data_IF_825378392163
#
_entry.id   IF_825378392163
#
_cell.length_a   1.000
_cell.length_b   1.000
_cell.length_c   1.000
_cell.angle_alpha   90.00
_cell.angle_beta   90.00
_cell.angle_gamma   90.00
#
_symmetry.space_group_name_H-M   'P 1'
#
loop_
_entity.id
_entity.type
_entity.pdbx_description
1 polymer ?
#
# COMPACT_ATOMS: atom_id res chain seq x y z
N UNK A 1 66.50 -32.51 31.05
CA UNK A 1 67.88 -33.21 30.87
C UNK A 1 68.12 -32.57 29.17
N UNK A 2 69.63 -31.92 29.18
CA UNK A 2 70.28 -31.70 27.65
C UNK A 2 69.43 -31.35 26.75
N UNK A 3 69.36 -29.50 26.67
CA UNK A 3 70.43 -29.04 26.05
C UNK A 3 70.81 -29.23 24.71
N UNK A 4 70.96 -27.76 23.96
CA UNK A 4 71.90 -27.47 22.85
C UNK A 4 72.29 -28.06 22.06
N UNK A 5 72.00 -27.74 20.15
CA UNK A 5 73.16 -26.86 19.40
C UNK A 5 72.33 -27.00 18.22
N UNK A 6 71.89 -25.58 17.64
CA UNK A 6 72.54 -24.43 16.68
C UNK A 6 73.81 -25.15 16.23
N UNK A 7 73.43 -24.35 14.60
CA UNK A 7 74.53 -23.90 13.92
C UNK A 7 73.42 -23.47 12.71
N UNK A 8 73.18 -22.14 12.60
CA UNK A 8 73.26 -21.27 11.31
C UNK A 8 75.00 -21.21 11.36
N UNK A 9 75.62 -20.26 10.47
CA UNK A 9 74.86 -19.09 9.88
C UNK A 9 75.25 -18.33 8.03
N UNK A 10 74.56 -17.42 7.22
CA UNK A 10 75.32 -16.38 6.25
C UNK A 10 75.30 -17.26 5.11
N UNK A 11 74.49 -16.52 4.22
CA UNK A 11 73.98 -15.12 4.23
C UNK A 11 74.16 -14.67 2.61
N UNK A 12 72.62 -13.67 2.63
CA UNK A 12 72.97 -12.66 1.12
C UNK A 12 71.83 -12.39 1.18
N UNK A 13 71.60 -11.05 1.53
CA UNK A 13 70.92 -9.56 0.74
C UNK A 13 69.62 -9.20 0.15
N UNK A 14 68.88 -9.05 0.74
CA UNK A 14 68.06 -7.51 0.78
C UNK A 14 67.46 -6.92 -0.61
N UNK A 15 66.16 -7.11 -0.23
CA UNK A 15 64.96 -6.22 -0.67
C UNK A 15 64.43 -5.78 -1.99
N UNK A 16 63.10 -6.10 -2.79
CA UNK A 16 61.79 -5.45 -2.80
C UNK A 16 61.15 -6.04 -3.53
N UNK A 17 59.87 -6.04 -2.96
CA UNK A 17 58.85 -6.39 -3.57
C UNK A 17 57.62 -5.46 -4.15
N UNK A 18 57.74 -5.70 -5.22
CA UNK A 18 56.46 -4.79 -6.19
C UNK A 18 56.06 -5.51 -7.24
N UNK A 19 54.64 -6.58 -6.71
CA UNK A 19 53.67 -7.02 -8.11
C UNK A 19 53.27 -6.43 -9.10
N UNK A 20 53.34 -6.61 -10.36
CA UNK A 20 52.91 -6.44 -11.64
C UNK A 20 52.32 -7.47 -12.10
N UNK A 21 51.04 -7.07 -12.60
CA UNK A 21 50.31 -7.72 -13.77
C UNK A 21 50.73 -9.21 -14.76
N UNK A 22 49.79 -10.03 -14.92
CA UNK A 22 49.57 -11.17 -15.21
C UNK A 22 48.66 -10.66 -16.42
N UNK A 23 49.26 -10.69 -17.71
CA UNK A 23 48.51 -9.93 -19.35
C UNK A 23 48.28 -11.54 -19.92
N UNK A 24 47.59 -12.32 -21.19
CA UNK A 24 47.21 -13.20 -21.60
C UNK A 24 46.59 -12.55 -23.22
N UNK A 25 46.41 -13.59 -24.23
CA UNK A 25 47.18 -12.78 -25.35
C UNK A 25 45.84 -12.38 -26.32
N UNK A 26 45.57 -11.15 -26.77
CA UNK A 26 44.49 -11.24 -27.76
C UNK A 26 44.86 -11.99 -29.48
N UNK A 27 44.04 -12.71 -30.12
CA UNK A 27 43.61 -13.10 -31.35
C UNK A 27 42.43 -12.58 -31.65
N UNK A 28 42.75 -11.81 -32.99
CA UNK A 28 41.32 -11.39 -33.68
C UNK A 28 40.26 -12.13 -34.07
N UNK A 29 39.42 -11.94 -34.08
CA UNK A 29 38.29 -12.95 -34.77
C UNK A 29 37.11 -11.24 -35.16
N UNK A 30 36.28 -11.94 -36.20
CA UNK A 30 35.99 -10.94 -37.55
C UNK A 30 34.76 -9.47 -37.27
N UNK A 31 34.51 -8.66 -37.96
CA UNK A 31 34.44 -7.11 -37.83
C UNK A 31 33.00 -7.15 -37.64
N UNK A 32 32.15 -7.27 -36.62
CA UNK A 32 30.64 -6.95 -36.50
C UNK A 32 30.34 -5.87 -37.27
N UNK A 33 29.54 -5.80 -38.69
CA UNK A 33 28.68 -5.23 -38.96
C UNK A 33 27.89 -4.18 -38.18
N UNK A 34 27.96 -2.96 -38.49
CA UNK A 34 27.16 -1.72 -37.10
C UNK A 34 26.18 -1.91 -38.43
N UNK A 35 25.34 -2.34 -37.61
CA UNK A 35 23.51 -2.75 -37.83
C UNK A 35 23.17 -0.89 -36.76
N UNK A 36 23.36 0.19 -37.08
CA UNK A 36 22.39 1.09 -36.96
C UNK A 36 21.06 0.46 -36.70
N UNK A 37 21.17 0.03 -34.75
CA UNK A 37 19.37 0.32 -34.45
C UNK A 37 19.43 1.38 -33.43
N UNK A 38 18.28 1.99 -34.32
CA UNK A 38 18.00 3.26 -33.63
C UNK A 38 17.37 3.29 -32.24
N UNK A 39 17.43 3.72 -31.29
CA UNK A 39 17.01 3.40 -29.80
C UNK A 39 15.45 3.51 -30.10
N UNK A 40 14.44 2.07 -29.86
CA UNK A 40 13.25 2.17 -29.93
C UNK A 40 12.59 2.93 -28.73
N UNK A 41 11.47 3.58 -29.44
CA UNK A 41 11.05 4.81 -28.81
C UNK A 41 10.19 3.87 -27.62
N UNK A 42 10.44 4.62 -26.30
CA UNK A 42 9.90 3.90 -25.02
C UNK A 42 8.21 3.80 -25.36
N UNK A 43 7.51 2.37 -25.00
CA UNK A 43 6.29 2.51 -24.57
C UNK A 43 5.68 3.14 -23.93
N UNK A 44 4.70 4.12 -24.78
CA UNK A 44 3.90 5.35 -23.93
C UNK A 44 3.27 4.88 -22.27
N UNK A 45 3.55 3.65 -22.32
CA UNK A 45 3.11 2.76 -20.97
C UNK A 45 4.39 2.19 -20.38
N UNK A 46 5.49 2.42 -20.23
CA UNK A 46 6.29 1.90 -19.26
C UNK A 46 5.73 2.19 -17.73
N UNK A 47 5.32 1.17 -17.17
CA UNK A 47 6.41 1.67 -15.52
C UNK A 47 7.26 1.93 -15.36
N UNK A 48 7.48 3.58 -14.95
CA UNK A 48 8.79 3.53 -14.64
C UNK A 48 9.02 3.50 -12.88
N UNK A 49 10.03 3.41 -12.21
CA UNK A 49 9.79 3.20 -10.80
C UNK A 49 9.82 4.56 -10.08
N UNK A 50 9.45 4.93 -9.15
CA UNK A 50 9.69 6.02 -8.47
C UNK A 50 11.27 6.89 -8.48
N UNK A 51 11.63 5.74 -8.04
CA UNK A 51 13.11 6.13 -8.17
C UNK A 51 13.77 7.27 -9.27
N UNK A 52 13.65 7.04 -10.26
CA UNK A 52 13.89 7.88 -11.61
C UNK A 52 13.14 8.86 -11.79
N UNK A 53 11.75 9.28 -10.84
CA UNK A 53 11.05 10.44 -11.19
C UNK A 53 11.81 11.50 -10.13
N UNK A 54 13.13 11.11 -9.85
CA UNK A 54 12.87 11.71 -8.20
C UNK A 54 13.80 12.97 -8.71
N UNK A 55 13.80 13.70 -9.42
CA UNK A 55 14.53 15.10 -9.41
C UNK A 55 14.21 15.91 -9.77
N UNK A 56 12.72 16.29 -9.57
CA UNK A 56 12.04 18.00 -10.25
C UNK A 56 11.39 18.29 -9.20
N UNK A 57 9.92 16.89 -8.46
CA UNK A 57 9.20 17.92 -7.95
C UNK A 57 9.27 17.60 -5.96
N UNK A 58 10.13 18.11 -5.28
CA UNK A 58 10.98 17.16 -4.04
C UNK A 58 9.77 18.47 -2.86
N UNK A 59 9.26 19.25 -3.00
CA UNK A 59 9.00 20.21 -2.04
C UNK A 59 7.53 21.06 -2.29
N UNK A 60 6.41 20.32 -3.29
CA UNK A 60 4.83 20.34 -3.30
C UNK A 60 4.27 19.51 -2.17
N UNK A 61 3.51 20.21 -1.26
CA UNK A 61 2.69 19.84 -0.63
C UNK A 61 1.46 18.80 -1.09
N UNK A 62 1.38 18.70 -2.41
CA UNK A 62 1.02 17.56 -3.44
C UNK A 62 1.66 16.32 -3.14
N UNK A 63 3.58 16.09 -3.69
CA UNK A 63 4.22 15.66 -3.38
C UNK A 63 4.69 14.91 -1.74
N UNK A 64 4.45 15.64 -0.50
CA UNK A 64 4.59 15.20 0.39
C UNK A 64 3.56 14.03 0.60
N UNK A 65 1.68 14.75 0.14
CA UNK A 65 0.67 13.77 0.39
C UNK A 65 1.49 12.68 -0.16
N UNK A 66 1.54 12.05 -1.31
CA UNK A 66 1.71 11.16 -2.23
C UNK A 66 2.88 10.25 -1.25
N UNK A 67 3.85 10.48 -1.03
CA UNK A 67 5.03 9.86 0.25
C UNK A 67 3.72 9.17 1.04
N UNK A 68 3.21 9.61 1.39
CA UNK A 68 2.45 9.39 2.94
C UNK A 68 1.59 8.87 2.37
N UNK A 69 1.12 8.70 1.11
CA UNK A 69 -0.32 7.30 0.61
C UNK A 69 0.35 6.37 0.38
N UNK A 70 1.96 6.03 -0.13
CA UNK A 70 2.78 5.42 -0.82
C UNK A 70 2.85 5.02 0.74
N UNK A 71 3.53 5.09 1.55
CA UNK A 71 3.39 4.53 3.34
C UNK A 71 2.41 3.32 3.89
N UNK A 72 1.32 4.81 3.78
CA UNK A 72 0.05 4.03 4.14
C UNK A 72 -0.70 3.08 2.83
N UNK A 73 -0.41 2.88 1.92
CA UNK A 73 -0.89 1.24 0.82
C UNK A 73 0.40 0.16 1.64
N UNK A 74 1.63 0.87 1.41
CA UNK A 74 2.64 -0.21 2.14
C UNK A 74 2.12 -1.09 3.52
N UNK A 75 1.77 -0.11 4.19
CA UNK A 75 1.08 -0.70 5.42
C UNK A 75 -0.05 -1.56 5.22
N UNK A 76 -1.05 -1.00 4.76
CA UNK A 76 -2.45 -1.70 4.63
C UNK A 76 -2.53 -3.26 3.78
N UNK A 77 -1.19 -3.09 2.57
CA UNK A 77 -0.74 -3.93 2.06
C UNK A 77 0.08 -5.33 2.69
N UNK A 78 0.44 -5.09 4.07
CA UNK A 78 1.22 -5.92 4.67
C UNK A 78 0.18 -6.26 6.29
N UNK A 79 -1.45 -5.10 6.17
CA UNK A 79 -2.12 -5.41 7.24
C UNK A 79 -2.47 -7.29 6.96
N UNK A 80 -2.56 -7.91 8.50
CA UNK A 80 -2.88 -9.13 8.86
C UNK A 80 -3.02 -9.34 10.45
N UNK A 81 -3.99 -9.87 10.62
CA UNK A 81 -4.64 -10.20 12.35
C UNK A 81 -3.36 -10.19 12.81
N UNK A 82 -1.97 -11.31 12.69
CA UNK A 82 -0.81 -11.26 13.07
C UNK A 82 -0.08 -10.35 13.39
N UNK A 83 -0.35 -9.14 12.56
CA UNK A 83 0.98 -8.11 12.47
C UNK A 83 0.28 -6.85 12.60
N UNK A 84 -1.13 -6.79 13.24
CA UNK A 84 -2.37 -6.00 13.51
C UNK A 84 -2.06 -4.69 14.27
N UNK A 85 -1.18 -5.16 15.30
CA UNK A 85 -1.13 -4.08 16.79
C UNK A 85 0.23 -3.62 15.82
N UNK A 86 0.80 -3.93 15.47
CA UNK A 86 2.42 -3.34 14.89
C UNK A 86 2.39 -2.71 13.97
N UNK A 87 1.28 -3.09 12.52
CA UNK A 87 1.16 -1.91 11.36
C UNK A 87 0.42 -0.89 11.94
N UNK A 88 -0.79 -1.09 12.85
CA UNK A 88 -1.56 -0.07 13.36
C UNK A 88 -0.89 1.14 13.95
N UNK A 89 0.06 0.75 15.03
CA UNK A 89 0.91 1.54 15.37
C UNK A 89 2.00 2.66 14.50
N UNK A 90 2.57 1.71 13.72
CA UNK A 90 2.85 2.14 12.46
C UNK A 90 2.17 3.18 11.72
N UNK A 91 1.20 3.07 11.55
CA UNK A 91 -0.17 3.81 10.70
C UNK A 91 -0.16 4.99 11.23
N UNK A 92 -0.54 4.89 12.85
CA UNK A 92 -0.61 6.05 14.23
C UNK A 92 0.65 7.23 13.87
N UNK A 93 1.65 6.43 13.53
CA UNK A 93 3.07 7.22 14.03
C UNK A 93 2.75 7.89 12.38
N UNK A 94 2.44 7.69 11.60
CA UNK A 94 2.12 8.53 10.02
C UNK A 94 1.83 9.95 10.54
N UNK A 95 2.28 10.62 10.14
CA UNK A 95 1.90 12.33 10.29
C UNK A 95 0.12 12.96 9.73
N UNK A 96 -0.88 12.27 10.29
CA UNK A 96 -2.03 12.41 9.93
C UNK A 96 -2.75 13.47 9.94
N UNK A 97 -1.69 14.60 9.74
CA UNK A 97 -2.21 16.08 9.77
C UNK A 97 -3.00 17.03 8.84
N UNK A 98 -3.53 16.01 7.94
CA UNK A 98 -4.83 16.48 7.38
C UNK A 98 -5.61 16.32 6.90
N UNK A 99 -7.20 16.66 6.98
CA UNK A 99 -8.06 16.20 6.40
C UNK A 99 -8.05 15.50 4.67
N UNK A 100 -7.47 15.72 3.66
CA UNK A 100 -6.41 15.32 2.86
C UNK A 100 -6.14 13.64 3.02
N UNK A 101 -5.60 13.91 3.62
CA UNK A 101 -4.83 12.46 4.23
C UNK A 101 -5.81 11.78 4.71
N UNK A 102 -6.54 12.06 5.64
CA UNK A 102 -7.43 11.39 6.54
C UNK A 102 -8.49 10.79 5.45
N UNK A 103 -9.06 11.48 4.69
CA UNK A 103 -9.76 11.03 3.70
C UNK A 103 -9.31 9.73 2.93
N UNK A 104 -8.51 10.53 2.37
CA UNK A 104 -7.00 8.77 1.69
C UNK A 104 -7.32 7.82 2.98
N UNK A 105 -6.60 7.73 3.30
CA UNK A 105 -6.59 6.69 4.53
C UNK A 105 -7.70 5.79 4.54
N UNK A 106 -9.17 6.72 4.77
CA UNK A 106 -10.66 6.03 5.12
C UNK A 106 -10.80 5.58 3.57
N UNK A 107 -10.42 5.95 2.55
CA UNK A 107 -10.76 5.45 0.93
C UNK A 107 -9.60 4.29 0.80
N UNK A 108 -8.84 4.35 1.18
CA UNK A 108 -7.71 2.93 1.33
C UNK A 108 -8.35 1.80 2.19
N UNK A 109 -8.57 1.94 3.21
CA UNK A 109 -9.10 0.98 4.38
C UNK A 109 -11.10 0.32 3.33
N UNK A 110 -11.17 1.19 3.05
CA UNK A 110 -12.77 0.83 2.69
C UNK A 110 -12.40 -0.39 1.54
N UNK A 111 -11.53 0.07 0.49
CA UNK A 111 -11.40 -0.38 -0.85
C UNK A 111 -10.51 -1.89 -0.32
N UNK A 112 -9.76 -1.79 0.50
CA UNK A 112 -9.11 -3.37 1.19
C UNK A 112 -10.06 -4.21 1.40
N UNK A 113 -11.38 -3.37 2.70
CA UNK A 113 -12.33 -4.25 3.36
C UNK A 113 -13.54 -4.73 2.43
N UNK A 114 -13.53 -4.33 1.06
CA UNK A 114 -14.36 -4.56 0.34
C UNK A 114 -13.71 -6.02 -0.57
N UNK A 115 -12.32 -5.54 -0.93
CA UNK A 115 -11.89 -6.66 -1.72
C UNK A 115 -11.59 -8.00 -0.55
N UNK A 116 -11.13 -7.57 0.70
CA UNK A 116 -11.41 -8.87 1.46
C UNK A 116 -11.98 -8.62 2.31
N UNK A 117 -13.55 -9.21 2.12
CA UNK A 117 -14.17 -9.29 3.36
C UNK A 117 -14.42 -10.12 4.47
N UNK A 118 -13.31 -11.03 4.39
CA UNK A 118 -12.88 -11.84 5.31
C UNK A 118 -12.16 -11.22 7.05
N UNK A 119 -11.92 -10.27 6.23
CA UNK A 119 -11.14 -9.40 7.23
C UNK A 119 -11.35 -8.06 7.42
N UNK A 120 -13.05 -8.10 7.26
CA UNK A 120 -13.96 -6.57 7.71
C UNK A 120 -13.63 -5.99 9.48
N UNK A 121 -13.96 -7.14 10.25
CA UNK A 121 -13.28 -6.99 11.39
C UNK A 121 -12.43 -6.54 11.87
N UNK A 122 -11.56 -7.23 11.69
CA UNK A 122 -9.87 -6.30 11.42
C UNK A 122 -9.81 -4.86 10.79
N UNK A 123 -10.38 -4.72 9.87
CA UNK A 123 -10.35 -3.11 9.03
C UNK A 123 -11.32 -2.30 10.12
N UNK A 124 -12.32 -2.68 10.64
CA UNK A 124 -13.14 -2.42 11.87
C UNK A 124 -12.95 -1.84 12.84
N UNK A 125 -12.01 -2.80 13.74
CA UNK A 125 -11.02 -2.22 14.59
C UNK A 125 -9.93 -1.25 14.31
N UNK A 126 -9.27 -1.38 12.89
CA UNK A 126 -8.49 -0.34 12.47
C UNK A 126 -9.11 0.70 12.69
N UNK A 127 -10.46 1.18 11.93
CA UNK A 127 -10.97 2.56 12.00
C UNK A 127 -11.54 2.95 13.42
N UNK A 128 -11.60 2.13 14.40
CA UNK A 128 -12.00 1.90 15.50
C UNK A 128 -10.48 3.16 16.73
N UNK A 129 -9.81 2.53 16.10
CA UNK A 129 -8.39 2.78 16.77
C UNK A 129 -8.13 4.51 16.17
N UNK A 130 -7.94 4.32 14.55
CA UNK A 130 -7.94 5.79 14.33
C UNK A 130 -9.09 6.98 14.54
N UNK A 131 -10.40 6.64 14.97
CA UNK A 131 -11.73 7.86 15.72
C UNK A 131 -10.78 7.68 16.59
N UNK A 132 -10.16 7.15 17.56
CA UNK A 132 -9.91 7.20 19.08
C UNK A 132 -7.91 8.29 19.30
N UNK A 133 -7.58 8.33 18.02
CA UNK A 133 -6.33 8.52 18.08
C UNK A 133 -5.57 9.24 17.14
N UNK A 134 -6.48 9.46 16.05
CA UNK A 134 -5.65 10.64 15.25
C UNK A 134 -6.19 11.79 15.24
N UNK A 135 -5.84 12.73 14.40
CA UNK A 135 -5.98 14.00 14.57
C UNK A 135 -7.58 14.36 14.59
N UNK A 136 -8.03 15.23 15.76
CA UNK A 136 -8.98 16.37 15.88
C UNK A 136 -9.27 17.41 15.35
N UNK A 137 -9.46 17.59 14.20
CA UNK A 137 -9.57 18.87 13.62
C UNK A 137 -10.80 19.67 13.90
N UNK A 138 -11.82 19.03 14.18
CA UNK A 138 -13.51 19.14 14.58
C UNK A 138 -13.57 19.83 15.83
N UNK A 139 -14.35 20.97 16.46
CA UNK A 139 -14.62 21.44 17.47
C UNK A 139 -15.46 20.37 18.80
N UNK A 140 -15.43 20.67 19.78
CA UNK A 140 -14.98 19.65 21.17
C UNK A 140 -16.26 19.16 21.44
N UNK A 141 -17.48 20.11 21.06
CA UNK A 141 -19.05 18.98 20.96
C UNK A 141 -19.25 18.46 20.06
N UNK A 142 -18.31 17.91 18.98
CA UNK A 142 -18.50 17.39 17.72
C UNK A 142 -17.71 16.33 17.51
N UNK A 143 -18.43 14.83 16.75
CA UNK A 143 -17.20 13.77 16.92
C UNK A 143 -16.01 14.07 16.01
N UNK A 144 -15.24 13.38 16.37
CA UNK A 144 -13.91 13.44 15.83
C UNK A 144 -13.74 13.45 14.12
N UNK A 145 -12.94 14.13 13.75
CA UNK A 145 -13.12 14.71 12.18
C UNK A 145 -12.76 13.31 11.80
N UNK A 146 -12.44 12.31 11.70
CA UNK A 146 -11.97 10.55 11.18
C UNK A 146 -13.31 10.20 11.26
N UNK A 147 -14.46 10.29 12.36
CA UNK A 147 -15.86 9.82 12.31
C UNK A 147 -16.88 9.86 11.53
N UNK A 148 -16.33 11.27 11.76
CA UNK A 148 -17.35 12.11 10.56
C UNK A 148 -16.79 11.67 8.99
N UNK A 149 -16.05 11.88 8.62
CA UNK A 149 -15.50 11.73 7.28
C UNK A 149 -15.65 10.24 7.23
N UNK A 150 -15.77 9.03 7.84
CA UNK A 150 -16.05 7.87 7.69
C UNK A 150 -17.49 7.61 7.87
N UNK A 151 -18.33 8.30 8.12
CA UNK A 151 -19.76 8.17 8.28
C UNK A 151 -19.98 8.76 6.57
N UNK A 152 -19.65 9.76 6.45
CA UNK A 152 -19.93 10.12 4.70
C UNK A 152 -19.91 9.18 3.95
N UNK A 153 -18.57 8.64 3.84
CA UNK A 153 -17.82 7.39 3.05
C UNK A 153 -18.89 6.21 3.36
N UNK A 154 -19.22 5.80 4.61
CA UNK A 154 -19.96 4.92 4.21
C UNK A 154 -21.31 5.35 3.96
N UNK A 155 -22.17 6.72 4.02
CA UNK A 155 -22.93 6.68 3.51
C UNK A 155 -23.64 6.52 2.05
N UNK A 156 -21.70 7.05 1.01
CA UNK A 156 -21.85 7.32 -0.16
C UNK A 156 -21.64 6.00 -1.02
N UNK A 157 -20.78 5.24 -0.31
CA UNK A 157 -20.13 4.02 -0.58
C UNK A 157 -21.63 2.85 -0.72
N UNK A 158 -22.49 3.23 0.52
CA UNK A 158 -23.53 2.13 0.34
C UNK A 158 -24.46 2.64 -0.42
N UNK A 159 -25.35 3.94 -1.06
CA UNK A 159 -25.91 4.19 -1.98
C UNK A 159 -25.19 4.07 -3.38
N UNK A 160 -24.07 4.48 -3.70
CA UNK A 160 -23.55 3.75 -5.11
C UNK A 160 -23.49 2.03 -5.13
N UNK A 161 -23.30 1.34 -4.20
CA UNK A 161 -23.87 -0.01 -3.68
C UNK A 161 -24.87 -0.20 -4.75
N UNK A 162 -25.57 0.31 -3.69
CA UNK A 162 -27.36 0.22 -3.86
C UNK A 162 -27.60 -0.14 -4.93
N UNK A 163 -27.66 1.74 -5.84
CA UNK A 163 -27.53 1.87 -7.24
C UNK A 163 -27.03 1.17 -8.27
N UNK A 164 -25.64 0.88 -8.10
CA UNK A 164 -24.80 -0.16 -9.00
C UNK A 164 -25.79 -2.05 -8.93
N UNK A 165 -25.79 -2.40 -7.59
CA UNK A 165 -26.90 -3.79 -7.81
C UNK A 165 -28.24 -3.68 -7.95
N UNK A 166 -29.05 -2.43 -8.00
CA UNK A 166 -30.59 -2.49 -8.89
C UNK A 166 -30.07 -2.05 -10.38
N UNK A 167 -28.97 -1.98 -10.88
CA UNK A 167 -28.90 -1.78 -11.63
C UNK A 167 -28.10 -3.16 -13.14
N UNK A 168 -27.51 -3.44 -11.88
CA UNK A 168 -26.83 -4.83 -12.79
C UNK A 168 -27.38 -6.35 -11.93
N UNK A 169 -27.89 -6.02 -10.79
CA UNK A 169 -28.71 -7.19 -10.48
C UNK A 169 -29.79 -8.08 -11.00
N UNK A 170 -30.13 -7.64 -11.57
CA UNK A 170 -31.56 -7.56 -12.89
C UNK A 170 -30.84 -8.01 -14.25
N UNK A 171 -31.01 -9.42 -15.09
CA UNK A 171 -30.57 -9.09 -16.13
C UNK A 171 -30.14 -10.27 -17.18
N UNK A 172 -30.23 -10.44 -18.47
CA UNK A 172 -30.40 -11.62 -19.13
C UNK A 172 -28.74 -12.13 -18.96
N UNK A 173 -29.18 -13.97 -19.40
CA UNK A 173 -27.97 -14.45 -19.23
C UNK A 173 -26.94 -14.86 -19.73
N UNK A 174 -26.53 -13.93 -20.25
CA UNK A 174 -25.34 -13.79 -21.19
C UNK A 174 -23.96 -13.83 -20.10
N UNK A 175 -23.08 -14.25 -20.40
CA UNK A 175 -21.52 -14.44 -19.93
C UNK A 175 -20.96 -13.60 -18.79
N UNK A 176 -20.93 -12.27 -19.57
CA UNK A 176 -20.34 -10.89 -19.81
C UNK A 176 -21.41 -10.73 -18.59
N UNK A 177 -22.91 -10.51 -18.50
CA UNK A 177 -23.74 -9.94 -18.00
C UNK A 177 -23.68 -10.36 -16.28
N UNK A 178 -23.31 -11.86 -16.55
CA UNK A 178 -23.14 -12.68 -15.01
C UNK A 178 -22.40 -12.14 -14.38
N UNK A 179 -21.26 -12.45 -15.11
CA UNK A 179 -19.83 -11.84 -13.75
C UNK A 179 -19.83 -10.88 -13.68
N UNK A 180 -20.63 -9.23 -14.20
CA UNK A 180 -20.99 -8.20 -13.66
C UNK A 180 -22.04 -7.98 -12.26
N UNK A 181 -22.70 -9.08 -12.37
CA UNK A 181 -23.70 -9.31 -11.83
C UNK A 181 -23.37 -9.63 -10.45
N UNK A 182 -22.63 -11.20 -10.42
CA UNK A 182 -21.98 -11.63 -9.09
C UNK A 182 -20.78 -11.14 -8.69
N UNK A 183 -19.96 -9.70 -9.37
CA UNK A 183 -19.28 -8.73 -8.69
C UNK A 183 -20.06 -7.54 -8.24
N UNK A 184 -20.98 -7.28 -8.61
CA UNK A 184 -21.74 -6.53 -8.00
C UNK A 184 -22.39 -6.78 -6.84
N UNK A 185 -22.82 -8.19 -6.35
CA UNK A 185 -23.61 -8.63 -5.53
C UNK A 185 -22.35 -9.20 -4.79
N UNK A 186 -21.23 -9.29 -4.96
CA UNK A 186 -19.85 -9.73 -4.23
C UNK A 186 -19.41 -8.11 -3.46
N UNK A 187 -19.68 -7.03 -4.20
CA UNK A 187 -19.39 -5.93 -3.65
C UNK A 187 -20.34 -5.16 -2.50
N UNK A 188 -21.27 -5.14 -2.87
CA UNK A 188 -23.06 -5.24 -2.29
C UNK A 188 -22.66 -5.79 -0.98
N UNK A 189 -22.65 -7.16 -0.74
CA UNK A 189 -22.45 -8.19 0.19
C UNK A 189 -21.10 -8.01 0.99
N UNK A 190 -19.56 -7.41 0.42
CA UNK A 190 -18.80 -7.19 1.50
C UNK A 190 -19.07 -5.70 2.37
N UNK A 191 -19.88 -4.81 1.45
CA UNK A 191 -19.96 -3.59 1.67
C UNK A 191 -20.91 -3.52 3.23
N UNK A 192 -22.10 -4.43 3.16
CA UNK A 192 -23.14 -4.59 4.14
C UNK A 192 -22.11 -5.38 5.55
N UNK A 193 -21.63 -5.92 5.11
CA UNK A 193 -20.47 -7.05 6.58
C UNK A 193 -19.53 -5.83 6.72
N UNK A 194 -18.70 -5.19 6.14
CA UNK A 194 -17.93 -3.89 6.91
C UNK A 194 -18.50 -3.05 7.37
N UNK A 195 -19.85 -2.21 7.16
CA UNK A 195 -20.36 -1.36 7.50
C UNK A 195 -21.28 -2.05 8.92
N UNK A 196 -21.41 -3.26 8.95
CA UNK A 196 -22.19 -3.79 10.09
C UNK A 196 -20.99 -4.19 11.25
N UNK A 197 -19.61 -4.43 10.65
CA UNK A 197 -18.54 -4.66 11.84
C UNK A 197 -18.44 -3.60 12.12
N UNK A 198 -18.53 -2.24 11.40
CA UNK A 198 -17.99 -0.63 12.16
C UNK A 198 -19.68 0.01 13.39
N UNK A 199 -20.37 -0.73 12.68
CA UNK A 199 -21.35 -0.70 14.02
C UNK A 199 -21.60 -1.44 15.19
N UNK A 200 -20.91 -2.63 15.04
CA UNK A 200 -21.26 -3.31 15.82
C UNK A 200 -19.69 -2.22 16.94
N UNK A 201 -18.63 -1.85 16.67
CA UNK A 201 -17.72 -1.02 17.33
C UNK A 201 -18.39 -0.12 17.72
N UNK A 202 -19.77 0.91 17.76
CA UNK A 202 -20.20 2.03 18.11
C UNK A 202 -19.40 2.89 17.19
N UNK A 203 -19.26 2.85 16.17
CA UNK A 203 -18.59 3.82 15.55
C UNK A 203 -19.05 4.39 14.67
N UNK A 204 -20.29 4.15 14.06
CA UNK A 204 -21.15 4.74 13.02
C UNK A 204 -22.56 5.06 14.48
N UNK A 205 -23.75 5.59 14.56
CA UNK A 205 -24.51 6.08 15.37
C UNK A 205 -25.61 5.06 14.57
N UNK A 206 -26.15 4.43 15.70
CA UNK A 206 -27.28 3.56 15.66
C UNK A 206 -28.53 4.02 14.57
N UNK A 207 -28.77 4.95 14.30
CA UNK A 207 -29.93 6.09 13.26
C UNK A 207 -29.11 5.94 11.62
N UNK A 208 -28.25 5.99 11.73
CA UNK A 208 -27.55 5.44 10.17
C UNK A 208 -27.63 4.24 10.08
N UNK A 209 -26.82 3.20 10.80
CA UNK A 209 -27.40 2.18 10.60
C UNK A 209 -28.60 1.06 10.26
N UNK A 210 -29.41 2.30 11.17
CA UNK A 210 -31.18 1.88 10.84
C UNK A 210 -31.68 2.40 9.51
N UNK A 211 -30.63 3.47 9.04
CA UNK A 211 -31.28 3.92 7.64
C UNK A 211 -30.46 2.98 6.57
N UNK A 212 -29.74 2.18 6.81
CA UNK A 212 -28.76 1.91 5.43
C UNK A 212 -29.30 0.44 5.68
N UNK A 213 -29.92 -0.35 6.92
CA UNK A 213 -30.43 -1.60 6.40
C UNK A 213 -31.83 -1.79 6.33
N UNK A 214 -32.83 -0.08 5.98
CA UNK A 214 -33.99 0.43 5.51
C UNK A 214 -33.61 0.02 3.89
N UNK A 215 -32.73 0.44 3.54
CA UNK A 215 -32.94 0.80 1.91
C UNK A 215 -32.07 -1.28 1.26
N UNK A 216 -31.62 -1.84 2.50
CA UNK A 216 -31.64 -3.55 2.07
C UNK A 216 -33.20 -3.84 1.84
N UNK A 217 -33.44 -3.34 2.52
CA UNK A 217 -35.21 -3.95 2.89
C UNK A 217 -36.15 -3.66 1.52
N UNK A 218 -35.49 -2.30 0.85
CA UNK A 218 -36.15 -1.76 -0.34
C UNK A 218 -35.98 -2.49 -1.61
#
# INVERSE_FOLDING_TARGET
MKLLSETDPEGFSERARKPTTTECPRQAGPQARVSGKEPVPPAKRRWVPPSTLRHQDANTPESRNDVVFRKVRGILNKLTPEKFQKLSDDLLRIELSSSVILKGVILLIFEKALDEPKYSSMYAQLCKRLSEEAPNFEPPDTPCTFRVLLLNKCKNEFENRAATFKKYGYGDNTLEEEERRQLAKRKMLGNIKFIGELGKLEILAESILHRLVKILLQ
#
